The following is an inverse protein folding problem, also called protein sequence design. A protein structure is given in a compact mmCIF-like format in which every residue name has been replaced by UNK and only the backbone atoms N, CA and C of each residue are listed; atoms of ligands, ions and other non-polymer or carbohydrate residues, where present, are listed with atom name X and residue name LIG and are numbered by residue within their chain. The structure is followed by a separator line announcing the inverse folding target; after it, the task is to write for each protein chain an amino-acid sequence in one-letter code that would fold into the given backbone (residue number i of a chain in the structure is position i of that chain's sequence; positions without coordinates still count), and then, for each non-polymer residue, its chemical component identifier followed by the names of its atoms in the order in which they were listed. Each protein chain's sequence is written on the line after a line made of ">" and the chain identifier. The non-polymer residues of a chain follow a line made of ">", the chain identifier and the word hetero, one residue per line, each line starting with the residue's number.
data_IF_285985864715
#
_entry.id   IF_285985864715
#
_cell.length_a   1.000
_cell.length_b   1.000
_cell.length_c   1.000
_cell.angle_alpha   90.00
_cell.angle_beta   90.00
_cell.angle_gamma   90.00
#
_symmetry.space_group_name_H-M   'P 1'
#
loop_
_entity.id
_entity.type
_entity.pdbx_description
1 polymer ?
#
# COMPACT_ATOMS: atom_id res chain seq x y z
N UNK A 1 -7.65 17.89 -4.27
CA UNK A 1 -6.66 17.92 -3.97
C UNK A 1 -5.83 18.83 -4.43
N UNK A 2 -4.27 19.00 -5.29
CA UNK A 2 -3.49 20.00 -5.34
C UNK A 2 -4.45 20.46 -6.86
N UNK A 3 -3.94 21.06 -7.02
CA UNK A 3 -4.32 22.14 -8.16
C UNK A 3 -5.46 22.88 -8.56
N UNK A 4 -6.23 22.99 -7.36
CA UNK A 4 -7.95 23.93 -7.36
C UNK A 4 -8.42 23.27 -7.86
N UNK A 5 -8.81 22.03 -7.54
CA UNK A 5 -10.32 20.75 -8.36
C UNK A 5 -11.32 21.32 -7.56
N UNK A 6 -11.80 20.98 -7.90
CA UNK A 6 -13.37 20.67 -7.18
C UNK A 6 -13.23 20.18 -5.61
N UNK A 7 -12.68 19.08 -5.31
CA UNK A 7 -12.58 18.72 -3.91
C UNK A 7 -11.45 19.44 -3.49
N UNK A 8 -10.78 20.32 -3.93
CA UNK A 8 -10.17 21.64 -3.31
C UNK A 8 -11.04 22.40 -2.57
N UNK A 9 -11.90 23.03 -3.72
CA UNK A 9 -13.12 24.20 -3.68
C UNK A 9 -13.92 23.27 -2.65
N UNK A 10 -14.24 22.29 -1.98
CA UNK A 10 -15.03 21.70 -1.07
C UNK A 10 -14.56 22.01 0.73
N UNK A 11 -13.07 22.56 0.57
CA UNK A 11 -12.15 22.66 1.69
C UNK A 11 -11.63 21.43 2.31
N UNK A 12 -11.78 20.51 0.90
CA UNK A 12 -10.95 19.27 1.63
C UNK A 12 -9.21 19.47 1.69
N UNK A 13 -8.07 18.43 2.62
CA UNK A 13 -6.87 19.33 2.59
C UNK A 13 -6.51 17.91 2.68
N UNK A 14 -5.47 18.32 1.78
CA UNK A 14 -4.40 16.97 1.60
C UNK A 14 -3.03 17.12 1.52
N UNK A 15 -2.14 17.22 2.83
CA UNK A 15 -0.64 18.59 2.57
C UNK A 15 0.23 17.58 1.80
N UNK A 16 0.62 16.30 2.12
CA UNK A 16 1.35 15.77 1.26
C UNK A 16 1.28 14.34 0.41
N UNK A 17 0.07 14.36 0.01
CA UNK A 17 -0.54 13.65 -0.95
C UNK A 17 -1.20 12.60 0.47
N UNK A 18 -1.52 12.07 1.16
CA UNK A 18 -1.86 11.14 1.06
C UNK A 18 -3.42 10.56 0.57
N UNK A 19 -3.75 11.44 0.05
CA UNK A 19 -5.11 10.80 -0.74
C UNK A 19 -4.65 10.50 -2.50
N UNK A 20 -3.95 11.47 -2.51
CA UNK A 20 -3.63 11.88 -4.23
C UNK A 20 -2.61 10.46 -4.05
N UNK A 21 -1.68 10.17 -3.60
CA UNK A 21 -1.04 9.51 -4.05
C UNK A 21 -0.93 8.39 -3.08
N UNK A 22 -1.07 7.93 -1.78
CA UNK A 22 -0.92 6.82 -1.02
C UNK A 22 -2.52 6.56 -1.14
N UNK A 23 -3.26 6.83 -0.92
CA UNK A 23 -4.70 6.25 -0.99
C UNK A 23 -4.76 5.34 -2.32
N UNK A 24 -4.74 6.70 -3.47
CA UNK A 24 -4.89 6.13 -4.72
C UNK A 24 -4.43 4.92 -5.01
N UNK A 25 -2.84 4.90 -4.97
CA UNK A 25 -1.71 3.90 -4.95
C UNK A 25 -2.42 2.71 -3.96
N UNK A 26 -2.80 2.71 -3.09
CA UNK A 26 -3.05 1.62 -2.25
C UNK A 26 -4.60 0.95 -2.62
N UNK A 27 -5.59 2.18 -2.99
CA UNK A 27 -6.72 1.03 -3.69
C UNK A 27 -6.47 0.50 -4.84
N UNK A 28 -5.46 1.09 -6.10
CA UNK A 28 -4.99 0.32 -7.22
C UNK A 28 -4.19 -0.71 -6.57
N UNK A 29 -3.46 -0.67 -5.84
CA UNK A 29 -2.69 -2.09 -5.51
C UNK A 29 -4.14 -2.94 -4.84
N UNK A 30 -5.09 -2.78 -4.15
CA UNK A 30 -5.87 -3.60 -3.56
C UNK A 30 -6.73 -4.12 -4.60
N UNK A 31 -7.07 -3.39 -5.68
CA UNK A 31 -8.32 -4.20 -6.66
C UNK A 31 -7.17 -4.60 -7.61
N UNK A 32 -6.35 -4.24 -8.00
CA UNK A 32 -5.12 -5.59 -9.15
C UNK A 32 -5.04 -6.50 -8.29
N UNK A 33 -4.48 -6.63 -6.78
CA UNK A 33 -4.49 -7.88 -6.07
C UNK A 33 -5.56 -8.89 -5.71
N UNK A 34 -6.69 -8.09 -5.71
CA UNK A 34 -8.09 -8.27 -5.67
C UNK A 34 -8.25 -9.32 -7.49
N UNK A 35 -8.19 -8.80 -8.25
CA UNK A 35 -8.48 -9.07 -9.86
C UNK A 35 -7.11 -10.24 -9.64
N UNK A 36 -5.62 -10.39 -9.63
CA UNK A 36 -5.01 -11.17 -9.87
C UNK A 36 -5.10 -12.51 -8.89
N UNK A 37 -5.56 -12.22 -7.98
CA UNK A 37 -5.93 -13.44 -6.45
C UNK A 37 -4.78 -13.60 -5.93
N UNK A 38 -4.92 -14.21 -4.67
CA UNK A 38 -3.57 -14.86 -3.89
C UNK A 38 -2.82 -15.67 -4.71
N UNK A 39 -1.72 -15.34 -4.01
CA UNK A 39 -0.46 -16.66 -4.60
C UNK A 39 -0.88 -17.91 -4.10
N UNK A 40 0.23 -18.87 -5.25
CA UNK A 40 -0.31 -20.40 -4.50
C UNK A 40 -0.03 -20.72 -2.98
N UNK A 41 -0.93 -21.19 -2.04
CA UNK A 41 0.00 -21.68 -1.21
C UNK A 41 -0.14 -20.71 0.31
N UNK A 42 -0.70 -19.36 -0.15
CA UNK A 42 -0.89 -18.21 0.56
C UNK A 42 -2.11 -18.90 1.31
N UNK A 43 -3.36 -19.52 1.87
CA UNK A 43 -4.25 -19.93 1.92
C UNK A 43 -3.91 -21.30 1.81
N UNK A 44 -4.48 -22.36 2.87
CA UNK A 44 -5.04 -23.53 3.23
C UNK A 44 -6.14 -23.68 3.30
N UNK A 45 -7.24 -24.41 2.46
CA UNK A 45 -8.79 -24.60 2.23
C UNK A 45 -8.64 -26.19 2.99
N UNK A 46 -10.06 -26.24 3.32
CA UNK A 46 -10.56 -27.42 3.74
C UNK A 46 -11.34 -27.78 2.46
N UNK A 47 -12.06 -28.99 2.44
CA UNK A 47 -12.92 -30.14 1.93
C UNK A 47 -13.82 -29.02 1.41
N UNK A 48 -14.53 -28.39 2.26
CA UNK A 48 -15.54 -27.38 2.05
C UNK A 48 -15.28 -26.17 1.40
N UNK A 49 -13.55 -25.76 1.34
CA UNK A 49 -13.59 -24.98 0.49
C UNK A 49 -13.31 -23.40 1.63
N UNK A 50 -13.22 -23.86 3.24
CA UNK A 50 -12.94 -22.48 3.73
C UNK A 50 -11.73 -22.45 4.08
N UNK A 51 -11.04 -21.18 3.85
CA UNK A 51 -9.56 -20.80 5.02
C UNK A 51 -9.41 -21.36 5.81
N UNK A 52 -8.89 -22.40 6.26
CA UNK A 52 -8.19 -23.35 7.88
C UNK A 52 -6.72 -22.70 8.05
N UNK A 53 -5.99 -21.68 7.57
CA UNK A 53 -4.34 -21.28 7.47
C UNK A 53 -4.06 -20.44 6.65
N UNK A 54 -3.65 -19.16 7.09
CA UNK A 54 -2.60 -18.35 6.27
C UNK A 54 -1.53 -18.66 6.65
N UNK A 55 -0.55 -18.51 5.04
CA UNK A 55 0.33 -18.93 5.37
C UNK A 55 1.69 -17.62 5.18
N UNK A 56 2.56 -17.33 6.07
CA UNK A 56 3.39 -16.14 5.90
C UNK A 56 3.95 -16.59 5.09
N UNK A 57 4.40 -15.78 3.53
CA UNK A 57 5.77 -15.26 3.18
C UNK A 57 6.72 -14.44 3.51
N UNK A 58 7.96 -15.28 4.45
CA UNK A 58 8.99 -14.90 4.78
C UNK A 58 9.69 -13.67 4.01
N UNK A 59 10.38 -12.69 4.59
CA UNK A 59 11.18 -11.60 3.54
C UNK A 59 12.70 -12.27 3.12
N UNK A 60 12.88 -12.00 1.77
CA UNK A 60 14.01 -12.34 1.18
C UNK A 60 15.00 -11.83 1.69
N UNK A 61 15.25 -10.97 2.04
CA UNK A 61 16.65 -9.88 2.45
C UNK A 61 15.93 -8.95 3.42
N UNK A 62 16.36 -9.31 4.81
CA UNK A 62 16.00 -8.49 6.06
C UNK A 62 16.66 -6.93 5.83
N UNK A 63 18.00 -7.20 5.40
CA UNK A 63 18.79 -6.02 5.40
C UNK A 63 18.53 -4.83 4.38
N UNK A 64 18.45 -6.09 3.10
CA UNK A 64 17.85 -4.48 1.79
C UNK A 64 17.10 -4.35 2.28
N UNK A 65 15.81 -4.90 3.05
CA UNK A 65 14.40 -4.43 3.59
C UNK A 65 14.62 -3.15 4.59
N UNK A 66 15.33 -3.23 5.45
CA UNK A 66 15.56 -2.04 5.92
C UNK A 66 16.28 -1.07 5.58
N UNK A 67 17.08 -1.31 4.69
CA UNK A 67 17.56 0.49 3.97
C UNK A 67 16.43 0.56 3.22
N UNK A 68 15.84 0.11 2.58
CA UNK A 68 14.63 0.43 1.44
C UNK A 68 13.86 1.33 2.67
N UNK A 69 13.80 0.69 3.77
CA UNK A 69 12.91 1.72 5.12
C UNK A 69 13.83 3.25 4.93
N UNK A 70 15.13 2.99 5.47
CA UNK A 70 15.74 3.88 5.85
C UNK A 70 15.51 4.88 4.87
N UNK A 71 16.13 4.68 3.52
CA UNK A 71 15.46 5.73 2.45
C UNK A 71 14.30 5.94 2.19
N UNK A 72 13.20 5.50 2.21
CA UNK A 72 12.26 6.01 2.31
C UNK A 72 12.01 7.21 2.94
N UNK A 73 12.14 6.63 4.72
CA UNK A 73 11.98 7.46 5.47
C UNK A 73 12.78 8.57 5.78
N UNK A 74 14.24 8.91 5.12
CA UNK A 74 14.67 10.16 4.89
C UNK A 74 14.29 11.18 3.63
N UNK A 75 13.93 9.97 2.28
CA UNK A 75 12.95 10.69 2.00
C UNK A 75 11.96 11.56 2.12
N UNK A 76 11.19 11.31 3.32
CA UNK A 76 9.76 11.81 3.76
C UNK A 76 10.22 12.77 4.20
N UNK A 77 11.29 13.23 4.64
CA UNK A 77 11.27 14.56 5.22
C UNK A 77 11.25 15.61 4.05
N UNK A 78 11.90 15.36 2.98
CA UNK A 78 11.90 16.31 1.63
C UNK A 78 10.36 16.07 1.07
N UNK A 79 9.81 14.73 1.29
CA UNK A 79 8.40 14.60 0.70
C UNK A 79 7.01 15.36 1.69
N UNK A 80 7.58 15.49 2.60
CA UNK A 80 6.57 16.11 3.85
C UNK A 80 6.87 18.01 4.00
N UNK A 81 8.38 17.78 4.02
CA UNK A 81 8.73 18.87 4.42
C UNK A 81 8.82 20.51 3.76
N UNK A 82 8.48 20.02 2.40
CA UNK A 82 8.61 21.27 1.12
C UNK A 82 7.38 21.73 1.13
#
# INVERSE_FOLDING_TARGET
>A
TWGGGWLSKLGFHDFAGSNCIHMVGGICALIGAAMVGPRIGKFTKDKAGKITKVNAFPGHNLPIGCLGVFILWLGWYGFNGA
#
